data_IF_833565401537
#
_entry.id   IF_833565401537
#
_cell.length_a   1.000
_cell.length_b   1.000
_cell.length_c   1.000
_cell.angle_alpha   90.00
_cell.angle_beta   90.00
_cell.angle_gamma   90.00
#
_symmetry.space_group_name_H-M   'P 1'
#
loop_
_entity.id
_entity.type
_entity.pdbx_description
1 polymer ?
#
# COMPACT_ATOMS: atom_id res chain seq x y z
N UNK A 1 43.80 37.37 31.03
CA UNK A 1 44.17 38.64 30.58
C UNK A 1 44.69 38.98 29.39
N UNK A 2 44.05 39.86 28.69
CA UNK A 2 44.94 40.56 27.93
C UNK A 2 46.26 40.20 26.41
N UNK A 3 45.81 39.60 25.31
CA UNK A 3 45.25 40.95 24.05
C UNK A 3 45.92 39.88 22.77
N UNK A 4 44.78 40.41 21.98
CA UNK A 4 44.94 40.42 20.59
C UNK A 4 45.76 42.14 20.08
N UNK A 5 46.39 41.64 18.76
CA UNK A 5 46.44 42.77 17.85
C UNK A 5 47.50 42.24 16.40
N UNK A 6 46.43 42.90 15.42
CA UNK A 6 46.34 42.89 14.40
C UNK A 6 47.61 42.44 13.35
N UNK A 7 47.85 41.87 12.13
CA UNK A 7 46.99 42.61 10.27
C UNK A 7 47.80 43.35 9.66
N UNK A 8 48.00 42.48 8.74
CA UNK A 8 48.24 43.39 7.35
C UNK A 8 48.55 42.30 6.13
N UNK A 9 47.18 42.15 5.66
CA UNK A 9 46.95 42.78 3.89
C UNK A 9 48.19 42.12 2.46
N UNK A 10 48.08 41.79 1.81
CA UNK A 10 46.30 41.73 0.51
C UNK A 10 46.83 41.10 -0.48
N UNK A 11 45.51 40.85 -1.10
CA UNK A 11 44.99 40.46 -2.54
C UNK A 11 45.68 39.73 -3.50
N UNK A 12 44.82 38.61 -4.31
CA UNK A 12 44.60 38.46 -5.58
C UNK A 12 43.66 37.71 -5.81
N UNK A 13 42.12 37.64 -6.35
CA UNK A 13 41.39 37.75 -7.42
C UNK A 13 41.94 36.75 -8.33
N UNK A 14 39.89 36.02 -8.43
CA UNK A 14 39.80 34.49 -9.50
C UNK A 14 38.22 34.67 -9.44
N UNK A 15 37.78 35.55 -10.32
CA UNK A 15 36.59 35.79 -10.95
C UNK A 15 35.69 34.52 -11.03
N UNK A 16 34.16 35.03 -11.48
CA UNK A 16 32.97 34.41 -10.94
C UNK A 16 32.42 33.24 -11.74
N UNK A 17 31.69 32.58 -11.45
CA UNK A 17 30.13 31.90 -12.77
C UNK A 17 29.17 31.96 -11.59
N UNK A 18 28.68 32.67 -12.48
CA UNK A 18 27.18 32.73 -12.50
C UNK A 18 26.24 31.03 -12.71
N UNK A 19 25.84 30.24 -11.80
CA UNK A 19 24.68 29.43 -11.56
C UNK A 19 23.10 30.51 -12.04
N UNK A 20 22.44 30.15 -12.61
CA UNK A 20 21.00 30.53 -12.35
C UNK A 20 20.34 29.76 -11.39
N UNK A 21 19.20 30.30 -10.69
CA UNK A 21 18.58 30.00 -9.87
C UNK A 21 17.19 29.69 -10.66
N UNK A 22 17.28 28.44 -10.89
CA UNK A 22 16.21 27.38 -11.84
C UNK A 22 14.92 27.28 -11.01
N UNK A 23 13.74 27.92 -10.93
CA UNK A 23 12.36 28.17 -10.15
C UNK A 23 11.69 26.97 -10.37
N UNK A 24 10.95 26.57 -9.22
CA UNK A 24 10.13 25.59 -9.12
C UNK A 24 10.16 24.01 -9.23
N UNK A 25 10.01 23.39 -8.55
CA UNK A 25 8.87 22.06 -8.25
C UNK A 25 9.10 21.84 -7.08
N UNK A 26 8.02 22.34 -6.20
CA UNK A 26 7.33 21.30 -4.57
C UNK A 26 6.41 20.06 -5.21
N UNK A 27 6.09 19.09 -4.30
CA UNK A 27 6.77 17.83 -4.53
C UNK A 27 5.40 17.15 -5.36
N UNK A 28 5.51 16.49 -6.59
CA UNK A 28 4.58 15.63 -6.98
C UNK A 28 4.31 14.86 -5.86
N UNK A 29 3.15 14.68 -5.56
CA UNK A 29 2.35 13.92 -4.42
C UNK A 29 2.72 12.71 -5.22
N UNK A 30 3.24 11.79 -4.99
CA UNK A 30 3.84 10.25 -5.48
C UNK A 30 2.27 9.41 -5.46
N UNK A 31 1.36 9.53 -5.96
CA UNK A 31 -0.01 8.52 -5.83
C UNK A 31 0.71 6.94 -5.75
N UNK A 32 1.20 6.80 -4.59
CA UNK A 32 1.68 4.97 -4.60
C UNK A 32 0.75 4.00 -5.23
N UNK A 33 0.79 4.13 -6.46
CA UNK A 33 0.33 2.92 -7.27
C UNK A 33 0.77 1.67 -6.27
N UNK A 34 -0.18 1.20 -5.93
CA UNK A 34 -0.52 -0.17 -5.09
C UNK A 34 -0.42 -1.04 -6.22
N UNK A 35 1.74 -1.86 -6.47
CA UNK A 35 2.07 -2.64 -7.05
C UNK A 35 0.90 -4.18 -6.10
N UNK A 36 -0.33 -4.37 -6.75
CA UNK A 36 -0.53 -5.54 -5.99
C UNK A 36 0.52 -6.84 -6.12
N UNK A 37 1.37 -6.89 -5.18
CA UNK A 37 1.97 -8.14 -5.30
C UNK A 37 1.48 -9.22 -5.57
N UNK A 38 2.34 -10.19 -6.44
CA UNK A 38 1.40 -11.44 -6.87
C UNK A 38 1.62 -12.02 -5.77
N UNK A 39 2.38 -12.28 -4.83
CA UNK A 39 2.49 -12.65 -3.67
C UNK A 39 1.37 -12.42 -2.88
N UNK A 40 0.31 -11.48 -2.48
CA UNK A 40 -0.71 -11.11 -1.98
C UNK A 40 -1.84 -11.66 -2.47
N UNK A 41 -2.26 -12.58 -3.49
CA UNK A 41 -3.31 -12.86 -4.35
C UNK A 41 -3.41 -14.35 -3.50
N UNK A 42 -4.62 -14.57 -3.07
CA UNK A 42 -5.29 -15.69 -2.52
C UNK A 42 -5.59 -16.82 -3.36
N UNK A 43 -4.80 -17.69 -3.89
CA UNK A 43 -5.29 -18.71 -5.03
C UNK A 43 -6.37 -19.64 -4.55
N UNK A 44 -7.30 -19.57 -5.93
CA UNK A 44 -8.34 -20.40 -5.96
C UNK A 44 -7.69 -21.86 -5.58
N UNK A 45 -8.31 -23.18 -5.09
CA UNK A 45 -7.74 -24.42 -5.15
C UNK A 45 -8.46 -25.21 -5.28
N UNK A 46 -9.94 -25.05 -4.97
CA UNK A 46 -10.81 -25.81 -5.34
C UNK A 46 -12.04 -25.00 -5.47
N UNK A 47 -13.34 -25.75 -6.18
CA UNK A 47 -14.31 -24.90 -7.09
C UNK A 47 -15.26 -26.29 -7.13
N UNK A 48 -16.28 -25.63 -6.76
CA UNK A 48 -17.62 -26.37 -6.68
C UNK A 48 -19.01 -26.24 -7.26
N UNK A 49 -19.83 -26.59 -7.94
CA UNK A 49 -20.70 -25.50 -8.65
C UNK A 49 -21.98 -26.70 -8.21
N UNK A 50 -22.88 -26.53 -7.74
CA UNK A 50 -24.26 -26.94 -6.98
C UNK A 50 -25.40 -26.98 -8.51
N UNK A 51 -25.92 -27.66 -8.22
CA UNK A 51 -27.42 -27.94 -9.21
C UNK A 51 -28.37 -26.49 -8.96
N UNK A 52 -28.51 -25.96 -8.22
CA UNK A 52 -29.20 -24.65 -7.86
C UNK A 52 -28.36 -23.34 -7.85
N UNK A 53 -26.99 -23.72 -8.66
CA UNK A 53 -26.54 -22.36 -9.03
C UNK A 53 -25.58 -22.15 -7.91
N UNK A 54 -25.63 -22.17 -6.78
CA UNK A 54 -24.58 -21.77 -6.02
C UNK A 54 -23.21 -22.31 -6.33
N UNK A 55 -22.28 -21.72 -6.51
CA UNK A 55 -20.66 -21.88 -6.54
C UNK A 55 -20.07 -21.93 -5.54
N UNK A 56 -19.17 -22.56 -5.04
CA UNK A 56 -18.67 -22.84 -3.49
C UNK A 56 -16.89 -22.57 -4.33
N UNK A 57 -16.02 -21.51 -3.55
CA UNK A 57 -14.62 -21.42 -3.86
C UNK A 57 -13.91 -21.50 -2.10
N UNK A 58 -12.90 -22.42 -2.63
CA UNK A 58 -11.71 -22.59 -1.59
C UNK A 58 -11.38 -22.28 -2.69
N UNK A 59 -10.18 -20.63 -1.20
CA UNK A 59 -9.05 -20.58 -1.23
C UNK A 59 -7.98 -20.74 -0.36
N UNK A 60 -6.68 -20.79 -0.39
CA UNK A 60 -5.52 -21.67 0.66
C UNK A 60 -4.46 -21.61 -0.26
N UNK A 61 -3.44 -20.71 1.06
CA UNK A 61 -1.91 -20.14 0.75
C UNK A 61 -1.46 -20.69 2.24
N UNK A 62 -0.45 -20.97 2.18
CA UNK A 62 0.90 -21.29 3.15
C UNK A 62 1.11 -19.73 3.57
N UNK A 63 0.87 -18.93 4.59
CA UNK A 63 1.15 -17.57 5.60
C UNK A 63 2.23 -17.66 5.92
N UNK A 64 3.49 -16.83 5.74
CA UNK A 64 4.31 -17.05 6.91
C UNK A 64 4.38 -15.32 7.22
N UNK A 65 4.44 -15.35 8.51
CA UNK A 65 4.82 -14.41 9.38
C UNK A 65 2.91 -13.51 9.43
N UNK A 66 3.16 -12.36 9.31
CA UNK A 66 1.93 -11.59 9.04
C UNK A 66 1.72 -11.44 7.81
N UNK A 67 1.13 -11.44 6.98
CA UNK A 67 0.87 -11.39 5.51
C UNK A 67 -0.38 -10.68 5.46
N UNK A 68 -1.01 -9.91 4.32
CA UNK A 68 -2.47 -9.37 4.26
C UNK A 68 -2.53 -10.17 2.82
N UNK A 69 -3.66 -11.27 2.69
CA UNK A 69 -3.98 -11.64 1.76
C UNK A 69 -5.16 -10.55 0.83
N UNK A 70 -5.23 -10.64 -0.47
CA UNK A 70 -6.34 -9.99 -1.14
C UNK A 70 -7.40 -11.00 -1.83
N UNK A 71 -8.74 -11.53 -2.12
CA UNK A 71 -9.62 -12.01 -2.62
C UNK A 71 -9.78 -10.30 -3.63
N UNK A 72 -10.04 -10.52 -4.94
CA UNK A 72 -11.12 -9.44 -5.97
C UNK A 72 -12.24 -10.11 -5.82
N UNK A 73 -13.16 -8.99 -5.52
CA UNK A 73 -15.23 -9.14 -5.83
C UNK A 73 -15.26 -8.60 -6.95
N UNK A 74 -16.68 -8.59 -7.87
CA UNK A 74 -16.97 -7.46 -7.90
C UNK A 74 -18.70 -6.86 -7.42
N UNK A 75 -18.53 -5.91 -7.50
CA UNK A 75 -19.90 -5.42 -6.67
C UNK A 75 -21.13 -5.73 -6.50
N UNK A 76 -21.00 -6.76 -8.03
CA UNK A 76 -22.58 -7.59 -7.79
C UNK A 76 -21.92 -9.43 -6.80
N UNK A 77 -20.85 -9.20 -6.99
CA UNK A 77 -20.86 -10.27 -5.98
C UNK A 77 -20.35 -10.31 -4.15
N UNK A 78 -20.17 -8.90 -3.97
CA UNK A 78 -19.73 -8.43 -2.86
C UNK A 78 -20.77 -8.77 -1.64
N UNK A 79 -22.21 -8.48 -1.85
CA UNK A 79 -22.98 -9.11 -0.89
C UNK A 79 -23.22 -10.14 -0.35
N UNK A 80 -22.54 -10.61 -1.51
CA UNK A 80 -22.86 -13.28 -0.89
C UNK A 80 -21.86 -13.10 -0.72
N UNK A 81 -20.59 -12.77 -0.68
CA UNK A 81 -19.30 -12.98 0.05
C UNK A 81 -19.21 -12.34 1.44
N UNK A 82 -19.97 -11.02 1.73
CA UNK A 82 -20.10 -10.38 2.75
C UNK A 82 -21.16 -11.54 3.89
N UNK A 83 -22.17 -12.43 3.34
CA UNK A 83 -23.13 -13.31 4.10
C UNK A 83 -22.37 -14.81 4.36
N UNK A 84 -21.34 -14.95 3.16
CA UNK A 84 -21.18 -16.34 3.41
C UNK A 84 -19.75 -16.76 3.49
N UNK A 85 -18.91 -15.97 3.92
CA UNK A 85 -17.47 -15.76 3.50
C UNK A 85 -17.15 -16.38 5.16
N UNK A 86 -16.46 -17.32 5.00
CA UNK A 86 -15.54 -17.85 6.10
C UNK A 86 -13.99 -17.87 6.09
N UNK A 87 -13.17 -17.24 7.16
CA UNK A 87 -12.19 -17.64 7.08
C UNK A 87 -11.28 -18.16 8.46
N UNK A 88 -10.42 -19.45 7.91
CA UNK A 88 -10.10 -19.97 8.77
C UNK A 88 -8.28 -20.20 8.97
N UNK A 89 -7.78 -20.26 9.93
CA UNK A 89 -6.30 -20.77 9.71
C UNK A 89 -6.76 -22.48 10.79
N UNK A 90 -5.47 -22.83 9.70
CA UNK A 90 -5.66 -24.53 9.62
C UNK A 90 -4.28 -25.03 10.68
N UNK A 91 -3.66 -24.04 10.89
CA UNK A 91 -2.36 -24.40 11.60
C UNK A 91 -2.47 -23.66 12.92
N UNK A 92 -1.02 -22.80 13.40
CA UNK A 92 -1.03 -22.26 15.35
C UNK A 92 -1.32 -21.12 14.88
N UNK A 93 -1.52 -20.41 13.80
CA UNK A 93 -2.31 -18.92 13.38
C UNK A 93 -3.18 -18.61 13.87
N UNK A 94 -3.60 -16.85 13.81
CA UNK A 94 -4.71 -16.96 13.54
C UNK A 94 -5.27 -15.46 12.42
N UNK A 95 -6.77 -15.49 12.42
CA UNK A 95 -6.95 -14.82 11.33
C UNK A 95 -7.49 -13.09 12.25
N UNK A 96 -6.64 -12.27 12.12
CA UNK A 96 -6.49 -10.71 12.88
C UNK A 96 -7.55 -10.29 12.07
N UNK A 97 -7.60 -9.51 10.81
CA UNK A 97 -8.92 -8.84 10.60
C UNK A 97 -9.65 -9.47 9.03
N UNK A 98 -10.43 -8.65 8.67
CA UNK A 98 -11.17 -8.96 7.24
C UNK A 98 -11.47 -7.31 7.15
N UNK A 99 -10.78 -7.13 5.87
CA UNK A 99 -10.93 -5.59 5.55
C UNK A 99 -11.59 -5.45 4.01
N UNK A 100 -12.57 -5.11 3.46
CA UNK A 100 -13.02 -4.74 2.22
C UNK A 100 -13.16 -2.77 1.90
N UNK A 101 -13.04 -2.92 0.71
CA UNK A 101 -12.92 -1.52 0.17
C UNK A 101 -14.52 -1.76 -0.39
N UNK A 102 -15.47 -0.41 0.94
CA UNK A 102 -16.21 -0.25 0.35
C UNK A 102 -16.65 1.19 -0.28
N UNK A 103 -17.29 1.10 -1.50
CA UNK A 103 -18.13 2.32 -2.46
C UNK A 103 -19.19 2.91 -2.02
N UNK A 104 -19.53 2.62 -0.70
CA UNK A 104 -20.43 3.71 -0.93
C UNK A 104 -20.61 4.87 -0.64
N UNK A 105 -21.24 5.85 -1.50
CA UNK A 105 -21.53 6.90 -1.44
C UNK A 105 -21.23 8.19 -0.17
N UNK A 106 -20.64 9.04 0.01
CA UNK A 106 -20.32 9.50 0.96
C UNK A 106 -21.30 9.73 1.96
N UNK A 107 -22.71 10.16 1.62
CA UNK A 107 -23.83 10.35 2.48
C UNK A 107 -24.42 8.87 2.92
N UNK A 108 -23.87 7.88 2.25
CA UNK A 108 -24.04 6.37 3.19
C UNK A 108 -23.62 5.86 4.52
N UNK A 109 -22.37 6.47 4.82
CA UNK A 109 -21.02 6.27 5.68
C UNK A 109 -21.95 6.32 7.32
N UNK A 110 -21.90 5.93 7.68
CA UNK A 110 -22.56 5.78 9.47
C UNK A 110 -21.26 6.20 10.17
#
# INVERSE_FOLDING_TARGET
MRRSIFSTLLVLLVTGTLFAQNKAAAPSAQTAVASSDASSRLPVKRVVLYKNGVGYFEHTARVHGTQDLSIDFTTAQLNDVLKSLTAVDLGEGRVSSVRYNSIAPLDERL
#
